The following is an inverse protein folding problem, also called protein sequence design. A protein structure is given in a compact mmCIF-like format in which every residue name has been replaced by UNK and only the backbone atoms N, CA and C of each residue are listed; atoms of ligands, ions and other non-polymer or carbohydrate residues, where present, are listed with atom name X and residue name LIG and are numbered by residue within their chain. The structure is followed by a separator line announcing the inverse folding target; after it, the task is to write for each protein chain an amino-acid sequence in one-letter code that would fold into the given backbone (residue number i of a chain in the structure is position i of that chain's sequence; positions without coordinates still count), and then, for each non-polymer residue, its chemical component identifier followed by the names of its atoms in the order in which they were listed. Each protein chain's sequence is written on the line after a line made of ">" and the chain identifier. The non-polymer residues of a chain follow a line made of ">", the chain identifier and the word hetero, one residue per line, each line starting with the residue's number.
data_IF_359328003416
#
_entry.id   IF_359328003416
#
_cell.length_a   1.000
_cell.length_b   1.000
_cell.length_c   1.000
_cell.angle_alpha   90.00
_cell.angle_beta   90.00
_cell.angle_gamma   90.00
#
_symmetry.space_group_name_H-M   'P 1'
#
loop_
_entity.id
_entity.type
_entity.pdbx_description
1 polymer ?
#
# COMPACT_ATOMS: atom_id res chain seq x y z
N UNK A 1 -6.98 7.21 23.03
CA UNK A 1 -7.16 6.25 22.71
C UNK A 1 -7.40 6.10 20.88
N UNK A 2 -8.86 6.81 20.50
CA UNK A 2 -9.12 6.66 18.98
C UNK A 2 -7.55 6.83 18.38
N UNK A 3 -6.83 7.73 18.60
CA UNK A 3 -5.87 8.56 17.10
C UNK A 3 -4.76 7.39 17.45
N UNK A 4 -4.94 6.40 18.21
CA UNK A 4 -3.67 5.60 17.74
C UNK A 4 -4.58 4.28 17.17
N UNK A 5 -5.73 3.85 17.59
CA UNK A 5 -6.63 3.20 16.56
C UNK A 5 -6.79 3.63 15.07
N UNK A 6 -6.75 4.74 14.41
CA UNK A 6 -7.10 5.67 13.88
C UNK A 6 -5.84 5.13 12.80
N UNK A 7 -4.77 5.36 13.81
CA UNK A 7 -3.67 5.62 13.05
C UNK A 7 -2.64 4.26 12.34
N UNK A 8 -3.71 2.89 13.29
CA UNK A 8 -3.11 1.69 12.86
C UNK A 8 -3.79 0.80 11.81
N UNK A 9 -5.11 1.72 11.22
CA UNK A 9 -6.05 1.29 10.69
C UNK A 9 -5.75 1.75 9.30
N UNK A 10 -5.63 2.94 9.20
CA UNK A 10 -4.48 4.43 8.15
C UNK A 10 -4.47 3.65 7.07
N UNK A 11 -3.07 2.63 7.34
CA UNK A 11 -2.62 1.83 5.90
C UNK A 11 -3.74 1.13 5.50
N UNK A 12 -4.15 0.42 5.95
CA UNK A 12 -5.60 -0.63 5.32
C UNK A 12 -6.47 0.14 4.59
N UNK A 13 -6.78 1.34 4.95
CA UNK A 13 -7.84 1.45 4.27
C UNK A 13 -7.96 1.88 2.54
N UNK A 14 -7.10 1.69 2.18
CA UNK A 14 -7.39 2.17 0.61
C UNK A 14 -7.51 -0.08 -0.28
N UNK A 15 -6.59 -1.29 1.18
CA UNK A 15 -7.17 -2.40 0.69
C UNK A 15 -8.57 -2.80 0.45
N UNK A 16 -9.57 -2.00 2.11
CA UNK A 16 -10.92 -2.06 2.39
C UNK A 16 -11.36 -1.59 0.99
N UNK A 17 -11.34 -0.46 0.81
CA UNK A 17 -11.75 -0.13 -0.78
C UNK A 17 -11.40 -0.56 -1.78
N UNK A 18 -10.37 -1.37 -2.02
CA UNK A 18 -10.33 -2.06 -2.79
C UNK A 18 -11.00 -3.52 -3.14
N UNK A 19 -11.35 -4.17 -1.76
CA UNK A 19 -11.90 -5.23 -1.60
C UNK A 19 -13.32 -4.90 -1.95
N UNK A 20 -13.81 -3.88 -1.30
CA UNK A 20 -15.17 -3.53 -1.40
C UNK A 20 -15.84 -3.12 -3.17
N UNK A 21 -14.78 -2.51 -3.89
CA UNK A 21 -14.90 -2.47 -4.98
C UNK A 21 -15.20 -3.78 -6.00
N UNK A 22 -14.29 -4.69 -5.36
CA UNK A 22 -14.65 -6.40 -6.18
C UNK A 22 -15.85 -6.57 -5.74
N UNK A 23 -15.95 -6.61 -4.25
CA UNK A 23 -17.50 -7.18 -4.28
C UNK A 23 -18.52 -6.53 -4.83
N UNK A 24 -18.39 -4.98 -4.69
CA UNK A 24 -19.37 -4.44 -5.49
C UNK A 24 -20.02 -4.81 -7.25
N UNK A 25 -18.81 -5.27 -7.54
CA UNK A 25 -18.21 -5.36 -8.94
C UNK A 25 -18.94 -6.88 -9.26
N UNK A 26 -18.87 -7.59 -8.07
CA UNK A 26 -19.09 -9.36 -8.18
C UNK A 26 -20.78 -8.99 -7.86
N UNK A 27 -21.40 -8.46 -6.75
CA UNK A 27 -22.45 -8.25 -7.33
C UNK A 27 -23.18 -7.54 -8.04
N UNK A 28 -22.86 -6.71 -8.79
CA UNK A 28 -23.51 -6.36 -9.79
C UNK A 28 -22.99 -6.20 -11.27
N UNK A 29 -21.83 -6.92 -11.72
CA UNK A 29 -21.47 -7.39 -12.59
C UNK A 29 -22.12 -8.34 -13.29
N UNK A 30 -22.41 -8.65 -15.09
CA UNK A 30 -22.68 -10.06 -15.29
C UNK A 30 -21.32 -10.39 -15.59
N UNK A 31 -20.98 -11.44 -14.48
CA UNK A 31 -19.98 -12.58 -14.69
C UNK A 31 -19.81 -13.25 -15.64
N UNK A 32 -19.33 -12.87 -16.33
CA UNK A 32 -18.78 -13.59 -17.84
C UNK A 32 -17.47 -13.35 -18.67
N UNK A 33 -17.01 -11.93 -18.30
CA UNK A 33 -16.00 -11.44 -19.75
C UNK A 33 -14.94 -11.97 -19.34
N UNK A 34 -13.70 -12.25 -19.53
CA UNK A 34 -12.26 -11.80 -19.02
C UNK A 34 -11.63 -10.64 -18.85
N UNK A 35 -12.47 -9.30 -19.93
CA UNK A 35 -12.14 -7.78 -18.88
C UNK A 35 -12.43 -7.43 -17.50
N UNK A 36 -13.72 -8.47 -17.19
CA UNK A 36 -13.90 -8.22 -15.63
C UNK A 36 -12.84 -8.73 -14.40
N UNK A 37 -12.35 -10.33 -15.09
CA UNK A 37 -11.20 -10.83 -14.09
C UNK A 37 -10.18 -9.87 -13.84
N UNK A 38 -9.66 -8.83 -15.25
CA UNK A 38 -8.67 -7.86 -15.36
C UNK A 38 -8.81 -7.06 -15.01
N UNK A 39 -9.96 -6.15 -14.54
CA UNK A 39 -10.27 -4.90 -13.52
C UNK A 39 -10.24 -5.40 -12.38
N UNK A 40 -10.65 -6.58 -11.92
CA UNK A 40 -10.43 -6.69 -10.36
C UNK A 40 -9.01 -7.29 -10.27
N UNK A 41 -8.31 -7.64 -10.87
CA UNK A 41 -6.87 -7.83 -10.60
C UNK A 41 -6.06 -6.14 -10.60
N UNK A 42 -6.50 -5.65 -11.33
CA UNK A 42 -5.76 -4.16 -12.03
C UNK A 42 -6.44 -3.32 -9.92
N UNK A 43 -7.32 -3.84 -9.85
CA UNK A 43 -8.15 -2.75 -8.74
C UNK A 43 -7.46 -3.52 -7.61
N UNK A 44 -6.90 -4.43 -7.51
CA UNK A 44 -6.69 -5.38 -6.29
C UNK A 44 -5.20 -4.85 -6.40
N UNK A 45 -4.09 -4.68 -7.48
CA UNK A 45 -2.88 -4.02 -7.45
C UNK A 45 -2.59 -2.92 -6.94
N UNK A 46 -3.55 -2.06 -7.20
CA UNK A 46 -3.60 -0.52 -7.27
C UNK A 46 -3.71 -0.46 -5.91
N UNK A 47 -4.50 -1.01 -5.22
CA UNK A 47 -5.13 -0.99 -3.74
C UNK A 47 -4.05 -1.59 -2.82
N UNK A 48 -3.22 -2.15 -2.83
CA UNK A 48 -2.27 -3.00 -2.36
C UNK A 48 -1.09 -2.09 -2.51
N UNK A 49 -0.65 -1.15 -3.35
CA UNK A 49 0.42 -0.15 -4.04
C UNK A 49 0.07 1.12 -2.93
N UNK A 50 -1.11 1.67 -3.30
CA UNK A 50 -2.14 2.53 -2.51
C UNK A 50 -1.72 2.62 -0.97
N UNK A 51 -1.88 1.15 -0.46
CA UNK A 51 -1.68 0.74 1.03
C UNK A 51 -0.67 1.18 1.34
N UNK A 52 0.81 0.69 0.48
CA UNK A 52 1.86 0.67 0.52
C UNK A 52 2.50 2.33 0.63
N UNK A 53 1.77 3.12 -0.54
CA UNK A 53 1.90 4.72 -0.06
C UNK A 53 1.15 5.26 1.25
N UNK A 54 0.57 4.32 2.00
CA UNK A 54 -0.11 5.02 3.23
C UNK A 54 0.97 4.88 4.33
N UNK A 55 1.35 3.51 4.33
CA UNK A 55 2.25 2.79 4.95
C UNK A 55 3.23 4.13 5.31
N UNK A 56 4.09 4.53 3.72
CA UNK A 56 4.78 5.22 4.02
C UNK A 56 4.86 6.59 4.29
N UNK A 57 3.57 6.79 4.24
CA UNK A 57 2.79 8.51 4.66
C UNK A 57 2.65 8.54 6.30
N UNK A 58 2.16 7.01 6.85
CA UNK A 58 2.04 6.79 8.06
C UNK A 58 3.75 6.80 8.78
N UNK A 59 4.59 6.69 8.13
CA UNK A 59 6.33 6.88 9.12
C UNK A 59 6.18 8.42 9.25
N UNK A 60 6.36 9.02 8.39
CA UNK A 60 6.25 10.34 8.24
C UNK A 60 5.12 11.20 9.38
N UNK A 61 3.85 11.06 9.09
CA UNK A 61 2.74 11.70 10.49
C UNK A 61 2.45 10.98 11.48
N UNK A 62 2.79 9.18 11.99
CA UNK A 62 2.94 9.04 12.99
C UNK A 62 3.95 8.32 13.57
N UNK A 63 5.12 9.35 12.99
CA UNK A 63 6.58 9.34 13.77
C UNK A 63 6.60 9.14 15.12
N UNK A 64 6.06 10.16 16.32
CA UNK A 64 6.63 9.80 17.44
C UNK A 64 5.65 8.86 18.11
N UNK A 65 4.69 8.06 17.80
CA UNK A 65 4.04 7.14 18.57
C UNK A 65 3.68 6.03 18.02
N UNK A 66 3.84 5.76 16.75
CA UNK A 66 3.65 4.22 15.97
C UNK A 66 4.94 4.23 15.08
N UNK A 67 5.75 4.75 15.03
CA UNK A 67 7.01 4.57 14.13
C UNK A 67 7.64 3.01 14.07
N UNK A 68 7.73 2.58 15.29
CA UNK A 68 8.01 0.80 15.37
C UNK A 68 6.97 0.27 14.52
N UNK A 69 5.78 0.25 14.60
CA UNK A 69 4.73 -0.30 14.11
C UNK A 69 4.59 -0.12 12.26
N UNK A 70 4.81 1.24 12.27
CA UNK A 70 4.99 1.29 10.52
C UNK A 70 6.20 1.13 10.02
N UNK A 71 7.19 0.74 10.88
CA UNK A 71 8.52 0.45 10.02
C UNK A 71 8.61 -0.92 9.69
N UNK A 72 8.12 -1.96 11.25
CA UNK A 72 7.39 -3.01 10.63
C UNK A 72 6.88 -3.48 9.58
N UNK A 73 5.57 -2.76 9.44
CA UNK A 73 4.36 -2.45 8.45
C UNK A 73 5.19 -2.50 7.09
N UNK A 74 5.77 -1.32 7.15
CA UNK A 74 6.67 -1.15 5.79
C UNK A 74 7.59 -2.05 5.49
N UNK A 75 8.23 -2.38 6.00
CA UNK A 75 8.98 -3.78 5.51
C UNK A 75 8.15 -4.62 5.31
N UNK A 76 7.24 -5.21 5.98
CA UNK A 76 6.42 -6.81 5.60
C UNK A 76 5.74 -5.87 3.95
N UNK A 77 5.42 -5.04 3.65
CA UNK A 77 4.27 -4.37 2.68
C UNK A 77 5.75 -4.23 1.35
N UNK A 78 6.78 -3.76 1.75
CA UNK A 78 7.83 -4.01 0.76
C UNK A 78 7.79 -5.00 -0.05
N UNK A 79 8.24 -6.20 0.88
CA UNK A 79 8.34 -7.68 0.73
C UNK A 79 6.89 -8.34 -0.08
N UNK A 80 6.47 -8.23 0.28
CA UNK A 80 4.92 -8.56 -0.03
C UNK A 80 4.22 -8.26 -1.62
N UNK A 81 4.71 -6.73 -1.47
CA UNK A 81 4.10 -5.47 -2.70
C UNK A 81 5.19 -5.47 -3.84
N UNK A 82 5.98 -6.04 -3.73
CA UNK A 82 7.26 -6.14 -4.85
C UNK A 82 6.86 -6.60 -5.56
N UNK A 83 6.27 -8.05 -5.72
CA UNK A 83 5.91 -8.80 -7.04
C UNK A 83 4.81 -7.64 -7.37
N UNK A 84 3.63 -7.69 -6.96
CA UNK A 84 2.53 -6.95 -7.46
C UNK A 84 3.02 -5.49 -8.32
N UNK A 85 4.19 -4.96 -7.58
CA UNK A 85 5.20 -3.77 -8.14
C UNK A 85 5.48 -4.45 -9.63
N UNK A 86 6.40 -5.44 -9.64
CA UNK A 86 7.13 -5.49 -10.87
C UNK A 86 6.05 -6.19 -11.73
N UNK A 87 4.78 -7.05 -11.62
CA UNK A 87 3.65 -7.44 -12.40
C UNK A 87 3.02 -6.29 -12.88
N UNK A 88 2.86 -5.13 -11.96
CA UNK A 88 2.52 -3.20 -12.93
C UNK A 88 3.19 -2.96 -13.62
N UNK A 89 4.61 -3.02 -13.54
CA UNK A 89 5.44 -2.22 -13.92
C UNK A 89 5.90 -3.18 -15.31
N UNK A 90 5.24 -4.18 -16.04
CA UNK A 90 5.46 -5.01 -17.14
C UNK A 90 4.27 -4.48 -18.04
N UNK A 91 3.34 -3.75 -17.48
CA UNK A 91 2.10 -3.16 -18.54
C UNK A 91 2.46 -1.56 -18.45
N UNK A 92 3.18 -1.10 -17.11
CA UNK A 92 3.33 0.65 -16.97
C UNK A 92 5.05 0.46 -16.37
N UNK A 93 5.64 0.50 -17.81
CA UNK A 93 6.83 0.48 -17.12
C UNK A 93 7.45 1.93 -16.27
N UNK A 94 7.12 2.74 -16.28
CA UNK A 94 6.69 4.26 -15.22
C UNK A 94 6.75 4.25 -14.05
N UNK A 95 5.62 3.13 -13.69
CA UNK A 95 5.39 2.61 -12.29
C UNK A 95 6.47 2.10 -11.69
N UNK A 96 7.21 1.24 -12.17
CA UNK A 96 8.84 1.05 -11.50
C UNK A 96 9.27 2.36 -11.02
N UNK A 97 9.46 3.46 -11.54
CA UNK A 97 10.18 4.73 -11.05
C UNK A 97 9.43 4.94 -10.04
N UNK A 98 8.11 5.07 -9.67
CA UNK A 98 7.30 5.66 -8.77
C UNK A 98 7.28 4.53 -7.90
N UNK A 99 7.22 3.69 -7.81
CA UNK A 99 7.40 2.48 -6.63
C UNK A 99 8.64 2.30 -6.13
N UNK A 100 10.07 2.74 -6.77
CA UNK A 100 10.95 2.59 -6.56
C UNK A 100 11.45 3.85 -5.59
N UNK A 101 10.87 4.83 -5.74
CA UNK A 101 10.82 6.07 -4.95
C UNK A 101 9.98 6.25 -3.97
N UNK A 102 8.76 5.69 -4.05
CA UNK A 102 8.02 5.16 -2.26
C UNK A 102 9.24 4.26 -1.30
N UNK A 103 9.65 3.18 -1.62
CA UNK A 103 10.37 2.36 -1.47
C UNK A 103 11.68 3.61 -0.84
N UNK A 104 12.59 4.04 -1.70
CA UNK A 104 13.62 5.12 -1.92
C UNK A 104 13.39 6.42 -0.76
N UNK A 105 12.30 6.54 -0.45
CA UNK A 105 11.53 7.59 0.57
C UNK A 105 11.26 7.02 1.85
N UNK A 106 10.64 5.71 1.81
CA UNK A 106 10.14 5.11 3.04
C UNK A 106 11.79 4.29 3.76
N UNK A 107 12.87 3.77 3.09
CA UNK A 107 14.11 3.92 3.26
C UNK A 107 14.41 5.06 4.38
N UNK A 108 14.90 6.50 3.47
CA UNK A 108 15.06 7.21 4.18
C UNK A 108 14.94 8.05 5.22
N UNK A 109 13.27 7.77 5.20
CA UNK A 109 12.72 7.99 6.35
C UNK A 109 12.64 7.04 8.06
N UNK A 110 13.24 5.78 7.06
CA UNK A 110 13.44 4.83 8.93
C UNK A 110 14.57 5.19 8.92
N UNK A 111 15.69 5.53 8.35
CA UNK A 111 17.10 5.42 8.54
C UNK A 111 17.11 6.89 9.31
N UNK A 112 16.73 8.29 8.81
CA UNK A 112 16.99 9.52 9.14
C UNK A 112 16.32 9.27 10.25
N UNK A 113 15.43 9.07 10.81
CA UNK A 113 14.16 9.29 12.28
C UNK A 113 14.26 7.85 12.79
N UNK A 114 14.92 6.82 12.55
CA UNK A 114 15.46 5.47 13.08
C UNK A 114 16.86 6.24 14.54
N UNK A 115 17.96 6.81 13.66
CA UNK A 115 18.55 7.37 13.99
C UNK A 115 18.47 8.93 15.95
N UNK A 116 17.27 9.29 15.47
CA UNK A 116 16.98 10.08 16.48
C UNK A 116 16.41 9.66 17.54
N UNK A 117 15.78 8.40 17.66
CA UNK A 117 14.98 7.46 18.57
C UNK A 117 15.61 6.45 19.20
N UNK A 118 17.33 6.23 19.09
CA UNK A 118 18.45 5.26 19.64
C UNK A 118 18.68 5.91 20.60
#
# INVERSE_FOLDING_TARGET
>A
MAQKLLGRIFPFIPLGIGLLLIFLQLKLGKTGDNQTSLRMTFVLITSCLVSWLFATAGLLIYRETLFTYYKQLFQILSVIYLVPAIILALFIPWSLILNLAIFITGIVIIHRIGWKYK
#
